data_IF_496570021061
#
_entry.id   IF_496570021061
#
_cell.length_a   1.000
_cell.length_b   1.000
_cell.length_c   1.000
_cell.angle_alpha   90.00
_cell.angle_beta   90.00
_cell.angle_gamma   90.00
#
_symmetry.space_group_name_H-M   'P 1'
#
loop_
_entity.id
_entity.type
_entity.pdbx_description
1 polymer ?
#
# COMPACT_ATOMS: atom_id res chain seq x y z
N UNK A 1 -15.48 -9.21 -20.70
CA UNK A 1 -15.98 -10.38 -20.20
C UNK A 1 -15.86 -11.66 -21.46
N UNK A 2 -16.43 -12.57 -21.40
CA UNK A 2 -16.79 -13.79 -22.48
C UNK A 2 -18.65 -13.78 -23.19
N UNK A 3 -18.53 -14.04 -23.98
CA UNK A 3 -20.17 -13.71 -24.81
C UNK A 3 -21.06 -15.08 -23.61
N UNK A 4 -20.92 -15.40 -22.47
CA UNK A 4 -21.89 -16.42 -22.36
C UNK A 4 -22.55 -15.55 -20.92
N UNK A 5 -22.10 -14.08 -20.67
CA UNK A 5 -22.50 -13.81 -19.50
C UNK A 5 -22.65 -12.28 -19.70
N UNK A 6 -24.10 -11.55 -19.56
CA UNK A 6 -24.48 -9.83 -19.90
C UNK A 6 -23.27 -9.39 -18.40
N UNK A 7 -23.02 -10.19 -17.40
CA UNK A 7 -22.22 -8.99 -16.19
C UNK A 7 -21.28 -7.84 -17.00
N UNK A 8 -21.31 -6.87 -16.44
CA UNK A 8 -20.99 -5.44 -16.98
C UNK A 8 -19.53 -5.82 -15.88
N UNK A 9 -18.75 -4.96 -16.06
CA UNK A 9 -17.36 -4.39 -15.15
C UNK A 9 -18.18 -2.96 -14.60
N UNK A 10 -17.82 -2.97 -13.45
CA UNK A 10 -18.73 -1.59 -12.65
C UNK A 10 -17.42 -1.37 -11.34
N UNK A 11 -18.43 -0.54 -10.82
CA UNK A 11 -18.01 -0.29 -9.10
C UNK A 11 -17.32 -1.53 -8.24
N UNK A 12 -18.07 -2.52 -8.53
CA UNK A 12 -17.45 -3.75 -7.83
C UNK A 12 -17.05 -4.73 -8.54
N UNK A 13 -17.38 -5.08 -9.56
CA UNK A 13 -17.15 -6.10 -10.46
C UNK A 13 -15.88 -5.35 -11.11
N UNK A 14 -15.11 -6.11 -11.73
CA UNK A 14 -13.88 -6.30 -12.33
C UNK A 14 -14.20 -7.12 -13.29
N UNK A 15 -14.30 -7.09 -14.64
CA UNK A 15 -14.51 -8.39 -16.04
C UNK A 15 -13.66 -7.66 -17.27
N UNK A 16 -12.37 -7.85 -16.95
CA UNK A 16 -11.89 -7.43 -18.37
C UNK A 16 -12.45 -8.16 -19.72
N UNK A 17 -12.37 -7.28 -21.02
CA UNK A 17 -12.65 -7.95 -22.04
C UNK A 17 -11.52 -8.97 -22.80
N UNK A 18 -10.16 -8.90 -22.56
CA UNK A 18 -9.20 -9.16 -22.99
C UNK A 18 -8.17 -9.91 -21.88
N UNK A 19 -7.46 -11.11 -21.66
CA UNK A 19 -6.53 -11.49 -21.02
C UNK A 19 -5.15 -10.12 -21.00
N UNK A 20 -4.66 -10.01 -22.50
CA UNK A 20 -3.87 -9.03 -22.64
C UNK A 20 -4.55 -8.05 -22.34
N UNK A 21 -3.40 -6.81 -21.58
CA UNK A 21 -3.96 -5.71 -21.34
C UNK A 21 -3.38 -5.44 -23.07
N UNK A 22 -3.84 -3.53 -23.39
CA UNK A 22 -3.70 -2.93 -24.34
C UNK A 22 -2.47 -1.92 -23.62
N UNK A 23 -1.60 -1.53 -24.92
CA UNK A 23 -0.52 -0.76 -24.27
C UNK A 23 -0.47 0.98 -24.69
N UNK A 24 -1.25 1.77 -23.29
CA UNK A 24 -0.97 3.18 -23.83
C UNK A 24 -0.44 3.82 -24.79
N UNK A 25 1.01 3.48 -24.82
CA UNK A 25 1.68 3.88 -25.68
C UNK A 25 2.96 3.29 -26.10
N UNK A 26 3.50 2.98 -27.52
CA UNK A 26 5.07 1.93 -27.41
C UNK A 26 6.07 3.41 -26.73
N UNK A 27 5.51 4.23 -27.17
CA UNK A 27 6.78 5.41 -26.77
C UNK A 27 6.60 6.59 -26.09
N UNK A 28 7.11 6.97 -25.34
CA UNK A 28 7.53 8.33 -24.24
C UNK A 28 7.59 9.63 -24.44
N UNK A 29 7.36 10.97 -24.87
CA UNK A 29 8.35 11.82 -24.91
C UNK A 29 9.35 11.54 -23.31
N UNK A 30 10.29 11.88 -23.64
CA UNK A 30 11.15 12.32 -22.25
C UNK A 30 11.79 13.24 -21.79
N UNK A 31 11.87 13.78 -20.81
CA UNK A 31 12.20 14.93 -20.60
C UNK A 31 13.35 14.67 -19.21
N UNK A 32 14.68 14.12 -18.89
CA UNK A 32 15.62 14.24 -18.24
C UNK A 32 16.01 15.73 -17.14
N UNK A 33 15.84 15.38 -15.50
CA UNK A 33 15.73 16.81 -14.95
C UNK A 33 16.93 15.44 -13.94
N UNK A 34 18.30 16.62 -13.76
CA UNK A 34 19.42 16.26 -13.16
C UNK A 34 19.93 16.83 -12.18
N UNK A 35 20.01 17.36 -11.43
CA UNK A 35 20.17 17.75 -9.82
C UNK A 35 20.84 16.99 -8.89
N UNK A 36 21.82 17.79 -8.16
CA UNK A 36 22.16 17.22 -6.68
C UNK A 36 21.33 16.59 -6.01
N UNK A 37 20.13 17.04 -5.61
CA UNK A 37 18.94 16.69 -4.87
C UNK A 37 18.10 15.28 -5.09
N UNK A 38 18.22 15.50 -7.25
CA UNK A 38 17.24 14.31 -7.53
C UNK A 38 17.69 14.39 -9.16
N UNK A 39 17.89 13.15 -9.08
CA UNK A 39 17.82 12.60 -10.44
C UNK A 39 16.16 12.11 -11.12
N UNK A 40 15.43 12.89 -12.51
CA UNK A 40 14.22 12.22 -12.73
C UNK A 40 14.63 12.24 -14.18
N UNK A 41 13.19 11.31 -14.79
CA UNK A 41 12.54 10.66 -15.75
C UNK A 41 11.43 11.03 -15.50
N UNK A 42 10.85 12.33 -16.92
CA UNK A 42 9.38 12.53 -17.05
C UNK A 42 8.94 11.83 -18.37
N UNK A 43 8.07 11.42 -18.31
CA UNK A 43 7.61 10.20 -19.41
C UNK A 43 6.62 10.47 -19.80
N UNK A 44 6.11 11.54 -20.55
CA UNK A 44 4.62 11.20 -21.55
C UNK A 44 4.14 10.48 -22.26
N UNK A 45 3.30 9.47 -21.95
CA UNK A 45 3.18 8.75 -22.75
C UNK A 45 1.69 8.73 -24.13
N UNK A 46 0.99 9.76 -23.12
CA UNK A 46 -0.09 10.37 -23.94
C UNK A 46 -0.75 11.25 -23.27
N UNK A 47 -2.00 11.78 -23.89
CA UNK A 47 -2.54 13.13 -22.97
C UNK A 47 -3.40 12.74 -22.01
N UNK A 48 -3.53 11.55 -21.53
CA UNK A 48 -4.23 11.64 -20.14
C UNK A 48 -3.08 10.74 -19.32
N UNK A 49 -1.95 10.41 -20.07
CA UNK A 49 -1.46 9.58 -19.10
C UNK A 49 -0.09 9.67 -19.31
N UNK A 50 0.95 10.05 -18.67
CA UNK A 50 2.15 10.49 -18.02
C UNK A 50 2.45 9.63 -16.80
N UNK A 51 4.29 9.80 -16.21
CA UNK A 51 4.83 9.13 -15.31
C UNK A 51 5.84 10.17 -14.93
N UNK A 52 6.41 10.35 -13.67
CA UNK A 52 7.90 10.48 -13.30
C UNK A 52 8.08 10.17 -12.71
N UNK A 53 9.79 9.38 -12.71
CA UNK A 53 10.49 8.49 -12.13
C UNK A 53 11.50 9.20 -11.44
N UNK A 54 11.46 9.02 -10.39
CA UNK A 54 12.82 9.72 -9.40
C UNK A 54 13.71 9.13 -8.79
N UNK A 55 14.51 9.05 -8.21
CA UNK A 55 15.96 8.79 -7.87
C UNK A 55 16.55 9.82 -7.06
N UNK A 56 16.61 9.80 -6.01
CA UNK A 56 17.09 11.32 -4.63
C UNK A 56 18.09 10.11 -4.34
N UNK A 57 19.29 10.94 -4.10
CA UNK A 57 20.36 10.66 -3.66
C UNK A 57 20.32 9.79 -2.18
N UNK A 58 21.13 8.50 -1.77
CA UNK A 58 20.84 7.59 -0.49
C UNK A 58 19.45 7.04 -0.15
N UNK A 59 18.45 7.20 -1.39
CA UNK A 59 16.95 6.16 -1.20
C UNK A 59 17.65 5.02 -1.87
N UNK A 60 16.89 3.75 -1.24
CA UNK A 60 16.92 2.29 -1.78
C UNK A 60 15.75 1.75 -2.48
N UNK A 61 14.71 2.76 -3.18
CA UNK A 61 14.00 2.49 -4.16
C UNK A 61 13.95 3.49 -5.16
N UNK A 62 12.95 3.07 -5.69
CA UNK A 62 12.54 4.27 -7.26
C UNK A 62 10.87 4.90 -7.11
N UNK A 63 11.25 6.30 -7.25
CA UNK A 63 9.51 6.48 -6.86
C UNK A 63 8.90 6.95 -8.24
N UNK A 64 7.87 6.14 -8.43
CA UNK A 64 7.47 6.38 -9.79
C UNK A 64 5.99 7.00 -9.22
N UNK A 65 6.03 8.46 -9.40
CA UNK A 65 4.40 9.09 -9.77
C UNK A 65 3.79 8.92 -10.83
N UNK A 66 2.53 8.35 -11.06
CA UNK A 66 1.98 8.42 -12.60
C UNK A 66 0.83 9.25 -12.20
N UNK A 67 0.30 9.71 -13.59
CA UNK A 67 -0.86 11.12 -13.60
C UNK A 67 -1.73 10.35 -14.48
N UNK A 68 -2.69 9.79 -14.40
CA UNK A 68 -3.80 9.11 -14.98
C UNK A 68 -5.30 10.13 -14.89
N UNK A 69 -5.63 10.66 -16.12
CA UNK A 69 -6.31 11.27 -16.54
C UNK A 69 -6.79 12.60 -17.53
N UNK A 70 -8.36 12.74 -17.69
CA UNK A 70 -9.33 12.24 -17.80
C UNK A 70 -9.10 10.79 -19.07
N UNK A 71 -9.52 9.54 -18.24
CA UNK A 71 -9.51 8.49 -19.14
C UNK A 71 -10.48 8.64 -20.50
N UNK A 72 -9.82 8.99 -21.82
CA UNK A 72 -10.86 8.84 -22.67
C UNK A 72 -11.74 7.35 -22.82
N UNK A 73 -13.00 8.03 -23.23
CA UNK A 73 -14.11 7.03 -23.04
C UNK A 73 -14.68 7.19 -24.69
N UNK A 74 -14.40 8.53 -25.08
CA UNK A 74 -15.29 8.35 -27.08
C UNK A 74 -15.47 7.69 -27.59
N UNK A 75 -14.68 6.24 -27.61
CA UNK A 75 -15.04 4.99 -28.44
C UNK A 75 -15.86 4.49 -28.02
N UNK A 76 -16.57 4.83 -26.92
CA UNK A 76 -17.56 3.89 -26.21
C UNK A 76 -17.18 2.47 -25.29
N UNK A 77 -15.34 2.61 -25.18
CA UNK A 77 -14.83 1.58 -24.33
C UNK A 77 -14.73 1.97 -22.76
N UNK A 78 -15.40 1.58 -21.90
CA UNK A 78 -14.44 1.80 -20.32
C UNK A 78 -13.28 1.41 -20.51
N UNK A 79 -12.27 1.89 -19.72
CA UNK A 79 -10.58 1.75 -19.37
C UNK A 79 -10.20 1.56 -18.25
N UNK A 80 -9.42 0.40 -18.00
CA UNK A 80 -9.13 0.22 -16.09
C UNK A 80 -7.41 0.11 -16.22
N UNK A 81 -6.90 1.01 -16.23
CA UNK A 81 -5.60 1.53 -16.43
C UNK A 81 -4.69 0.99 -15.38
N UNK A 82 -3.64 0.37 -15.46
CA UNK A 82 -2.67 -0.52 -14.95
C UNK A 82 -1.14 -0.06 -14.84
N UNK A 83 -0.07 -0.07 -13.96
CA UNK A 83 1.25 0.16 -13.71
C UNK A 83 1.75 -1.46 -13.57
N UNK A 84 2.64 -1.72 -15.19
CA UNK A 84 3.03 -3.49 -15.02
C UNK A 84 4.35 -3.23 -14.91
N UNK A 85 5.02 -4.11 -13.90
CA UNK A 85 6.48 -4.39 -13.84
C UNK A 85 6.99 -5.79 -13.90
N UNK A 86 7.65 -5.89 -15.21
CA UNK A 86 7.96 -6.94 -15.48
C UNK A 86 9.46 -7.25 -15.25
N UNK A 87 9.88 -8.72 -15.06
CA UNK A 87 11.07 -9.29 -14.48
C UNK A 87 11.87 -10.38 -14.95
N UNK A 88 12.63 -10.75 -15.27
CA UNK A 88 13.27 -12.35 -15.71
C UNK A 88 13.26 -13.01 -14.27
N UNK A 89 12.53 -12.69 -12.86
CA UNK A 89 12.44 -13.46 -11.83
C UNK A 89 11.28 -14.71 -12.18
N UNK A 90 11.41 -15.39 -11.54
CA UNK A 90 11.14 -17.11 -11.81
C UNK A 90 10.11 -17.44 -10.61
N UNK A 91 8.84 -17.06 -10.61
CA UNK A 91 8.01 -16.89 -9.51
C UNK A 91 7.43 -18.10 -9.63
N UNK A 92 7.12 -19.17 -10.45
CA UNK A 92 6.52 -19.99 -9.97
C UNK A 92 4.63 -19.86 -10.07
N UNK A 93 4.52 -18.75 -10.24
CA UNK A 93 2.41 -18.50 -9.76
C UNK A 93 2.52 -17.55 -8.62
N UNK A 94 3.78 -17.28 -7.93
CA UNK A 94 3.56 -16.66 -6.40
C UNK A 94 3.66 -15.20 -6.45
N UNK A 95 3.06 -14.68 -5.70
CA UNK A 95 3.11 -13.62 -5.37
C UNK A 95 2.40 -13.32 -3.63
N UNK A 96 2.76 -11.78 -3.39
CA UNK A 96 2.23 -11.76 -2.10
C UNK A 96 1.69 -10.42 -1.87
N UNK A 97 0.63 -9.86 -1.13
CA UNK A 97 -0.21 -8.96 -1.09
C UNK A 97 0.22 -8.57 0.47
N UNK A 98 0.01 -7.48 0.99
CA UNK A 98 -0.83 -7.31 1.87
C UNK A 98 -1.68 -7.48 2.46
N UNK A 99 -2.08 -7.62 4.26
CA UNK A 99 -3.37 -7.54 4.70
C UNK A 99 -3.69 -6.45 5.57
N UNK A 100 -4.44 -5.60 5.10
CA UNK A 100 -5.08 -4.11 5.94
C UNK A 100 -3.60 -3.48 6.07
N UNK A 101 -2.62 -3.27 5.47
CA UNK A 101 -0.61 -2.91 5.93
C UNK A 101 -0.34 -3.66 6.71
N UNK A 102 -0.97 -4.84 7.36
CA UNK A 102 0.23 -5.83 7.98
C UNK A 102 0.33 -6.87 7.77
N UNK A 103 -0.49 -7.70 7.94
CA UNK A 103 0.11 -9.59 7.62
C UNK A 103 0.32 -9.74 5.91
N UNK A 104 1.10 -10.56 5.83
CA UNK A 104 1.69 -10.79 4.13
C UNK A 104 0.88 -12.25 4.20
N UNK A 105 0.28 -11.82 3.00
CA UNK A 105 -0.39 -13.16 2.46
C UNK A 105 0.40 -13.86 1.16
N UNK A 106 0.73 -14.81 0.88
CA UNK A 106 0.76 -15.48 -0.21
C UNK A 106 -0.52 -16.08 -0.97
N UNK A 107 -0.24 -15.69 -2.31
CA UNK A 107 -1.20 -16.06 -3.45
C UNK A 107 -0.48 -16.58 -4.68
N UNK A 108 -1.47 -18.03 -4.96
CA UNK A 108 -1.14 -18.20 -5.77
C UNK A 108 -1.98 -18.23 -6.96
N UNK A 109 -1.70 -17.80 -8.30
CA UNK A 109 -2.18 -17.76 -9.35
C UNK A 109 -2.85 -18.69 -9.65
N UNK A 110 -3.90 -19.16 -10.09
CA UNK A 110 -5.40 -19.63 -10.51
C UNK A 110 -5.35 -21.04 -9.37
N UNK A 111 -5.35 -20.74 -7.95
CA UNK A 111 -5.72 -21.34 -6.87
C UNK A 111 -6.20 -20.77 -6.01
N UNK A 112 -6.87 -21.88 -4.95
CA UNK A 112 -8.14 -21.58 -3.51
C UNK A 112 -7.51 -22.66 -2.91
N UNK A 113 -7.21 -22.32 -1.66
CA UNK A 113 -6.55 -23.12 -0.70
C UNK A 113 -7.71 -24.48 0.01
N UNK A 114 -9.11 -24.05 -0.25
CA UNK A 114 -10.42 -24.21 0.43
C UNK A 114 -11.37 -25.13 -0.20
N UNK A 115 -10.89 -24.75 -1.64
CA UNK A 115 -11.52 -25.74 -2.74
C UNK A 115 -11.47 -25.31 -4.26
N UNK A 116 -11.50 -26.71 -4.82
CA UNK A 116 -11.19 -26.87 -6.14
C UNK A 116 -11.73 -25.58 -7.04
N UNK A 117 -11.07 -24.73 -7.95
CA UNK A 117 -11.15 -23.78 -8.39
C UNK A 117 -11.48 -24.17 -9.60
N UNK A 118 -12.66 -23.76 -10.55
CA UNK A 118 -13.04 -24.06 -11.66
C UNK A 118 -13.13 -22.35 -11.99
N UNK A 119 -11.54 -22.21 -13.05
CA UNK A 119 -11.37 -21.08 -13.33
C UNK A 119 -12.13 -20.48 -14.80
N UNK A 120 -12.85 -19.40 -14.77
CA UNK A 120 -13.68 -18.61 -15.46
C UNK A 120 -13.00 -17.24 -15.70
N UNK A 121 -12.33 -16.76 -15.20
CA UNK A 121 -12.04 -15.39 -14.94
C UNK A 121 -10.75 -15.20 -14.81
N UNK A 122 -9.53 -15.79 -15.78
CA UNK A 122 -8.12 -15.62 -15.49
C UNK A 122 -7.60 -14.36 -15.07
N UNK A 123 -7.86 -13.56 -15.20
CA UNK A 123 -7.77 -12.38 -14.78
C UNK A 123 -8.12 -11.34 -13.74
N UNK A 124 -9.43 -11.43 -13.84
CA UNK A 124 -10.21 -10.78 -12.20
C UNK A 124 -10.09 -11.61 -11.16
N UNK A 125 -10.15 -12.97 -11.51
CA UNK A 125 -9.77 -13.83 -9.99
C UNK A 125 -8.68 -14.24 -10.04
N UNK A 126 -7.61 -13.20 -9.90
CA UNK A 126 -6.25 -13.56 -9.45
C UNK A 126 -5.94 -11.99 -8.87
N UNK A 127 -6.80 -10.90 -9.02
CA UNK A 127 -6.47 -9.46 -8.74
C UNK A 127 -7.07 -9.62 -6.82
N UNK A 128 -6.11 -9.12 -5.94
CA UNK A 128 -6.03 -8.96 -4.77
C UNK A 128 -6.15 -7.54 -4.35
N UNK A 129 -6.86 -7.06 -2.95
CA UNK A 129 -6.38 -5.93 -2.71
C UNK A 129 -5.21 -5.25 -2.20
N UNK A 130 -4.51 -4.53 -2.31
CA UNK A 130 -3.07 -3.93 -1.77
C UNK A 130 -3.38 -2.68 -1.08
N UNK A 131 -3.42 -2.69 0.22
CA UNK A 131 -3.27 -1.23 0.80
C UNK A 131 -1.99 -0.73 0.94
N UNK A 132 -0.76 -1.41 1.23
CA UNK A 132 0.18 -0.93 1.40
C UNK A 132 1.40 -1.60 0.03
N UNK A 133 1.22 -3.03 0.33
CA UNK A 133 2.51 -3.24 -0.60
C UNK A 133 2.18 -4.74 -1.32
N UNK A 134 2.26 -5.31 -2.65
CA UNK A 134 2.70 -6.34 -3.15
C UNK A 134 4.17 -6.78 -3.73
N UNK A 135 4.68 -7.73 -3.48
CA UNK A 135 5.88 -8.46 -4.02
C UNK A 135 5.70 -9.89 -4.88
N UNK A 136 6.99 -9.93 -5.70
CA UNK A 136 7.35 -11.10 -5.93
C UNK A 136 8.53 -11.51 -5.95
N UNK A 137 9.29 -13.00 -5.89
CA UNK A 137 10.38 -13.50 -5.54
C UNK A 137 10.78 -14.75 -5.86
N UNK A 138 12.16 -15.00 -6.54
CA UNK A 138 12.42 -16.03 -7.09
C UNK A 138 13.17 -16.96 -6.13
N UNK A 139 13.22 -16.55 -4.76
CA UNK A 139 14.18 -17.40 -3.66
C UNK A 139 15.84 -16.64 -3.20
N UNK A 140 16.26 -15.83 -4.16
CA UNK A 140 17.32 -14.90 -3.47
C UNK A 140 17.03 -13.28 -4.30
N UNK A 141 16.25 -13.06 -5.22
CA UNK A 141 15.75 -11.58 -5.02
C UNK A 141 14.32 -11.47 -4.63
N UNK A 142 13.94 -10.16 -4.36
CA UNK A 142 12.31 -10.00 -4.18
C UNK A 142 12.67 -8.41 -4.90
N UNK A 143 11.60 -8.38 -5.97
CA UNK A 143 10.88 -7.52 -6.83
C UNK A 143 9.72 -6.80 -5.75
N UNK A 144 9.64 -5.32 -4.59
CA UNK A 144 8.44 -4.71 -4.20
C UNK A 144 7.66 -3.40 -4.52
N UNK A 145 6.78 -3.56 -4.64
CA UNK A 145 5.58 -2.22 -4.95
C UNK A 145 5.35 -1.99 -4.14
N UNK A 146 5.44 -0.67 -3.37
CA UNK A 146 4.66 -0.15 -2.19
C UNK A 146 3.68 1.01 -3.12
N UNK A 147 2.66 1.05 -2.46
CA UNK A 147 1.10 2.29 -2.69
C UNK A 147 1.23 2.92 -1.59
N UNK A 148 1.03 4.15 -2.61
CA UNK A 148 0.25 5.45 -1.42
C UNK A 148 -1.26 5.26 -1.30
N UNK A 149 -1.49 4.38 -1.70
CA UNK A 149 -3.31 4.68 -1.28
C UNK A 149 -3.51 2.33 -2.01
N UNK A 150 -4.94 2.16 -1.23
CA UNK A 150 -5.60 0.82 -1.90
C UNK A 150 -6.06 0.72 -3.07
N UNK A 151 -5.04 0.28 -3.97
CA UNK A 151 -5.45 -0.37 -5.25
C UNK A 151 -5.36 -2.01 -5.54
N UNK A 152 -6.18 -2.49 -6.29
CA UNK A 152 -6.42 -4.06 -6.77
C UNK A 152 -4.92 -4.01 -7.36
N UNK A 153 -4.31 -5.53 -7.37
CA UNK A 153 -3.06 -5.54 -7.89
C UNK A 153 -2.90 -7.18 -7.86
N UNK A 154 -1.71 -7.83 -8.81
CA UNK A 154 -1.82 -9.13 -8.79
C UNK A 154 -0.54 -9.59 -9.96
N UNK A 155 -0.01 -10.49 -10.03
CA UNK A 155 0.65 -11.64 -10.29
C UNK A 155 0.03 -12.31 -11.43
N UNK A 156 0.00 -11.57 -12.92
CA UNK A 156 -0.36 -12.94 -13.79
C UNK A 156 0.15 -13.62 -14.56
N UNK A 157 1.76 -13.37 -14.41
CA UNK A 157 2.21 -14.11 -15.27
C UNK A 157 3.76 -13.80 -14.48
N UNK A 158 4.43 -15.02 -14.61
CA UNK A 158 5.81 -15.25 -14.06
C UNK A 158 6.87 -14.32 -14.11
N UNK A 159 7.45 -13.26 -13.06
CA UNK A 159 8.42 -12.38 -13.02
C UNK A 159 7.73 -11.27 -13.26
N UNK A 160 5.63 -10.84 -13.10
CA UNK A 160 5.14 -9.39 -13.34
C UNK A 160 4.32 -9.48 -11.80
N UNK A 161 4.48 -8.12 -11.99
CA UNK A 161 3.20 -7.54 -11.02
C UNK A 161 2.97 -6.48 -11.65
N UNK A 162 1.26 -6.21 -11.43
CA UNK A 162 1.02 -5.07 -11.47
C UNK A 162 -0.07 -4.48 -10.48
N UNK A 163 -0.42 -3.49 -10.68
CA UNK A 163 -1.48 -2.11 -9.88
C UNK A 163 -2.69 -1.75 -10.87
N UNK A 164 -4.01 -1.61 -10.76
CA UNK A 164 -4.57 -0.86 -11.65
C UNK A 164 -4.86 0.24 -10.69
N UNK A 165 -5.00 1.50 -11.28
CA UNK A 165 -4.46 2.87 -10.62
C UNK A 165 -5.69 3.56 -10.94
N UNK A 166 -6.22 3.45 -12.08
CA UNK A 166 -7.53 4.05 -12.31
C UNK A 166 -8.53 3.33 -12.92
N UNK A 167 -9.77 3.79 -12.90
CA UNK A 167 -10.78 2.84 -13.62
C UNK A 167 -11.62 3.98 -13.90
N UNK A 168 -12.19 4.27 -15.48
CA UNK A 168 -13.62 4.41 -15.85
C UNK A 168 -14.44 3.84 -16.64
N UNK A 169 -15.46 3.26 -16.09
CA UNK A 169 -16.35 2.43 -16.75
C UNK A 169 -17.92 3.11 -17.20
N UNK A 170 -18.42 2.42 -18.41
CA UNK A 170 -19.43 3.36 -18.72
C UNK A 170 -20.82 2.41 -18.60
N UNK A 171 -20.86 1.16 -17.95
CA UNK A 171 -21.98 0.76 -17.33
C UNK A 171 -21.63 0.31 -15.66
N UNK A 172 -23.55 0.16 -15.26
CA UNK A 172 -23.67 -0.40 -13.89
C UNK A 172 -23.20 -2.15 -14.19
N UNK A 173 -23.01 -2.61 -13.07
CA UNK A 173 -22.38 -3.60 -12.70
C UNK A 173 -23.17 -4.62 -12.04
N UNK A 174 -24.88 -3.97 -11.35
CA UNK A 174 -26.16 -4.42 -11.11
C UNK A 174 -25.70 -4.88 -9.73
N UNK A 175 -25.11 -4.06 -8.72
CA UNK A 175 -24.81 -4.33 -7.64
C UNK A 175 -25.23 -3.46 -6.62
N UNK A 176 -26.07 -2.67 -6.73
CA UNK A 176 -27.42 -1.87 -6.78
C UNK A 176 -26.85 -0.44 -6.35
N UNK A 177 -25.67 -0.10 -6.31
CA UNK A 177 -25.60 1.69 -7.50
C UNK A 177 -26.13 2.05 -8.26
N UNK A 178 -26.54 1.69 -8.90
CA UNK A 178 -27.46 1.97 -10.26
C UNK A 178 -27.04 3.26 -10.87
N UNK A 179 -25.31 3.32 -10.67
CA UNK A 179 -24.71 4.12 -11.68
C UNK A 179 -23.15 4.04 -12.37
N UNK A 180 -23.07 3.91 -13.53
CA UNK A 180 -21.61 3.47 -13.70
C UNK A 180 -20.66 4.14 -13.15
N UNK A 181 -19.27 3.73 -12.91
CA UNK A 181 -17.57 4.50 -12.17
C UNK A 181 -17.48 5.45 -13.41
N UNK A 182 -18.41 6.49 -13.46
CA UNK A 182 -17.75 7.95 -14.44
C UNK A 182 -17.53 8.97 -13.67
N UNK A 183 -16.87 9.05 -12.66
CA UNK A 183 -16.91 10.21 -11.70
C UNK A 183 -16.02 11.79 -12.58
N UNK A 184 -16.81 12.65 -12.20
CA UNK A 184 -16.80 13.93 -12.57
C UNK A 184 -16.95 14.40 -13.87
N UNK A 185 -18.02 13.37 -14.74
CA UNK A 185 -18.78 13.87 -15.81
C UNK A 185 -17.40 13.75 -17.28
N UNK A 186 -16.52 14.63 -17.30
CA UNK A 186 -15.39 14.41 -18.17
C UNK A 186 -14.29 13.70 -17.67
N UNK A 187 -14.42 13.17 -16.50
CA UNK A 187 -13.35 12.22 -16.40
C UNK A 187 -12.24 12.82 -15.25
N UNK A 188 -12.02 12.07 -14.12
CA UNK A 188 -10.77 12.51 -12.87
C UNK A 188 -9.67 12.96 -13.25
N UNK A 189 -8.72 13.25 -13.00
CA UNK A 189 -6.95 12.94 -12.60
C UNK A 189 -7.35 12.53 -11.52
N UNK A 190 -5.93 11.19 -11.53
CA UNK A 190 -5.41 10.81 -10.72
C UNK A 190 -3.92 10.87 -10.36
N UNK A 191 -3.79 11.32 -9.19
CA UNK A 191 -2.34 11.19 -9.39
C UNK A 191 -1.82 10.35 -8.16
N UNK A 192 -1.09 9.67 -8.04
CA UNK A 192 -0.26 8.99 -6.98
C UNK A 192 0.97 8.34 -7.53
N UNK A 193 1.63 7.70 -6.22
CA UNK A 193 2.99 6.81 -6.48
C UNK A 193 3.12 5.20 -6.10
N UNK A 194 3.86 5.01 -6.73
CA UNK A 194 4.96 3.93 -6.56
C UNK A 194 6.31 3.71 -6.03
N UNK A 195 6.61 3.14 -5.00
CA UNK A 195 7.83 2.97 -4.62
C UNK A 195 8.05 1.60 -5.03
N UNK A 196 9.03 1.57 -6.03
CA UNK A 196 10.18 -0.05 -6.45
C UNK A 196 11.08 -0.33 -5.80
N UNK A 197 10.78 -1.26 -5.04
CA UNK A 197 12.15 -1.91 -4.29
C UNK A 197 12.82 -3.44 -5.03
N UNK A 198 14.06 -3.57 -5.10
CA UNK A 198 14.38 -4.78 -5.80
C UNK A 198 15.79 -5.19 -4.53
N UNK A 199 15.43 -6.28 -3.57
CA UNK A 199 16.62 -6.40 -2.41
C UNK A 199 16.81 -8.13 -2.57
N UNK A 200 17.34 -8.30 -1.78
CA UNK A 200 17.87 -9.94 -1.77
C UNK A 200 16.49 -10.40 -0.31
N UNK A 201 15.78 -11.23 -0.93
CA UNK A 201 14.99 -11.90 -0.27
C UNK A 201 15.12 -11.86 1.39
N UNK A 202 16.70 -12.01 1.90
CA UNK A 202 16.66 -12.18 3.17
C UNK A 202 16.72 -10.66 3.73
N UNK A 203 16.77 -9.56 3.07
CA UNK A 203 16.82 -8.02 3.62
C UNK A 203 15.32 -7.31 2.94
N UNK A 204 14.71 -7.85 2.25
CA UNK A 204 13.67 -7.29 1.73
C UNK A 204 12.51 -6.94 2.58
N UNK A 205 12.28 -7.56 3.64
CA UNK A 205 11.38 -7.56 4.73
C UNK A 205 11.72 -6.02 5.76
N UNK A 206 13.15 -5.99 6.07
CA UNK A 206 13.35 -4.74 6.78
C UNK A 206 13.34 -3.35 5.83
N UNK A 207 13.37 -3.52 4.43
CA UNK A 207 13.38 -2.74 4.00
C UNK A 207 11.66 -2.38 3.34
N UNK A 208 11.07 -2.96 2.88
CA UNK A 208 9.70 -2.66 2.89
C UNK A 208 8.29 -2.43 3.97
N UNK A 209 9.03 -2.83 5.15
CA UNK A 209 8.32 -2.51 6.40
C UNK A 209 8.28 -1.35 6.57
N UNK A 210 10.05 -1.12 7.12
CA UNK A 210 9.68 0.47 7.38
C UNK A 210 9.48 1.40 6.63
N UNK A 211 9.60 1.10 4.97
CA UNK A 211 9.24 2.05 4.42
C UNK A 211 7.81 2.42 3.73
N UNK A 212 6.91 1.26 3.86
CA UNK A 212 5.62 1.42 3.91
C UNK A 212 4.81 2.40 4.92
N UNK A 213 5.72 2.06 6.00
CA UNK A 213 5.04 3.03 7.21
C UNK A 213 5.74 4.28 7.29
N UNK A 214 6.12 4.66 6.41
CA UNK A 214 6.85 6.45 6.34
C UNK A 214 6.06 6.90 5.17
N UNK A 215 5.76 5.77 4.59
CA UNK A 215 4.66 6.20 3.00
C UNK A 215 3.32 6.58 3.52
N UNK A 216 2.91 5.54 4.64
CA UNK A 216 1.53 6.02 4.95
C UNK A 216 1.43 7.28 6.13
N UNK A 217 2.90 7.26 6.87
CA UNK A 217 2.23 8.54 7.68
C UNK A 217 3.25 9.72 7.12
N UNK A 218 3.55 9.65 5.72
CA UNK A 218 3.80 11.10 5.11
C UNK A 218 3.15 12.27 4.81
N UNK A 219 4.19 13.33 5.79
CA UNK A 219 2.80 14.55 5.57
C UNK A 219 2.68 15.13 4.21
N UNK A 220 1.06 15.93 4.80
CA UNK A 220 1.01 16.48 3.21
C UNK A 220 1.96 17.76 3.57
N UNK A 221 2.65 18.07 2.24
CA UNK A 221 3.62 19.34 2.02
C UNK A 221 2.21 20.10 1.50
N UNK A 222 2.43 21.06 2.01
CA UNK A 222 1.96 22.43 1.56
C UNK A 222 3.20 23.41 1.41
N UNK A 223 3.06 24.04 0.36
CA UNK A 223 4.51 25.11 0.04
C UNK A 223 3.32 25.84 -0.58
N UNK A 224 3.61 27.47 0.08
CA UNK A 224 3.21 28.68 -0.62
C UNK A 224 4.11 29.66 -0.46
N UNK A 225 3.23 30.69 -1.57
CA UNK A 225 4.63 31.86 -2.11
C UNK A 225 4.54 32.15 -0.43
N UNK A 226 5.61 33.30 0.11
CA UNK A 226 6.17 34.15 1.18
C UNK A 226 5.33 35.49 0.88
N UNK A 227 5.58 35.81 2.27
CA UNK A 227 4.93 37.53 2.18
C UNK A 227 3.54 37.26 2.69
N UNK A 228 2.64 36.57 3.69
CA UNK A 228 1.96 36.70 4.67
C UNK A 228 2.25 36.90 5.88
N UNK A 229 1.39 37.48 6.84
CA UNK A 229 1.72 38.00 7.95
C UNK A 229 2.22 36.92 8.88
N UNK A 230 3.40 37.02 9.39
CA UNK A 230 3.76 35.86 10.32
C UNK A 230 2.60 35.35 11.17
N UNK A 231 2.37 33.88 11.31
CA UNK A 231 1.85 33.31 12.02
C UNK A 231 1.91 33.47 13.55
N UNK A 232 2.72 33.71 14.39
CA UNK A 232 3.23 34.42 15.84
C UNK A 232 3.78 35.71 15.45
N UNK A 233 3.87 36.85 16.26
CA UNK A 233 4.35 37.94 16.21
C UNK A 233 4.51 37.55 17.43
N UNK A 234 6.16 37.59 17.84
CA UNK A 234 6.88 37.21 19.10
C UNK A 234 7.02 36.29 19.72
N UNK A 235 6.61 34.98 18.87
CA UNK A 235 7.20 33.38 19.16
C UNK A 235 7.73 32.91 18.14
N UNK A 236 9.24 32.94 18.90
CA UNK A 236 10.34 31.98 17.44
C UNK A 236 9.98 30.70 17.06
N UNK A 237 9.59 30.48 15.89
CA UNK A 237 8.91 29.88 15.36
C UNK A 237 9.48 28.26 15.39
N UNK A 238 8.57 27.32 16.13
CA UNK A 238 9.28 25.96 16.67
C UNK A 238 10.12 25.34 15.33
N UNK A 239 11.10 24.74 15.11
CA UNK A 239 11.65 24.29 14.16
C UNK A 239 11.35 22.83 14.14
N UNK A 240 11.74 22.39 15.26
CA UNK A 240 11.95 21.04 15.51
C UNK A 240 11.16 20.60 17.00
N UNK A 241 9.92 19.47 17.02
CA UNK A 241 9.72 19.06 18.29
C UNK A 241 10.09 17.30 18.08
N UNK A 242 9.84 16.89 18.88
CA UNK A 242 10.05 15.43 19.44
C UNK A 242 9.18 15.02 20.78
N UNK A 243 7.89 14.01 20.49
CA UNK A 243 7.08 14.22 21.55
C UNK A 243 7.87 12.68 22.47
N UNK A 244 8.92 11.83 22.23
CA UNK A 244 9.95 11.53 22.48
C UNK A 244 11.27 11.56 22.50
N UNK A 245 11.42 11.24 24.16
CA UNK A 245 12.92 11.42 24.59
C UNK A 245 14.12 10.42 24.19
N UNK A 246 13.31 9.33 23.58
CA UNK A 246 14.62 8.65 23.13
C UNK A 246 13.61 7.46 21.70
N UNK A 247 14.72 7.24 20.50
CA UNK A 247 13.80 6.41 19.40
C UNK A 247 13.42 5.26 19.88
N UNK A 248 12.18 5.24 19.22
CA UNK A 248 11.67 3.45 19.16
C UNK A 248 12.39 2.39 18.69
N UNK A 249 12.69 1.31 19.31
CA UNK A 249 13.29 0.19 18.78
C UNK A 249 12.40 -0.04 17.33
N UNK A 250 13.87 -0.40 15.90
CA UNK A 250 13.33 0.12 14.92
C UNK A 250 11.69 -1.50 14.40
N UNK A 251 11.91 -2.31 15.34
CA UNK A 251 10.48 -3.27 15.10
C UNK A 251 9.29 -2.66 15.82
N UNK A 252 9.42 -1.55 16.67
CA UNK A 252 8.42 -0.98 17.30
C UNK A 252 7.66 0.03 17.10
N UNK A 253 6.66 0.04 16.75
CA UNK A 253 5.63 1.70 15.56
C UNK A 253 4.58 2.28 16.80
N UNK A 254 4.65 3.51 17.38
CA UNK A 254 3.56 3.88 18.06
C UNK A 254 2.24 4.25 17.41
N UNK A 255 1.50 3.34 17.09
CA UNK A 255 0.51 2.92 16.57
C UNK A 255 -0.44 3.95 16.77
N UNK A 256 -1.21 4.25 17.77
CA UNK A 256 -1.75 5.60 18.28
C UNK A 256 -1.24 6.21 19.77
N UNK A 257 -1.49 7.32 19.66
CA UNK A 257 -1.21 8.18 21.30
C UNK A 257 -2.28 9.00 21.01
N UNK A 258 -3.07 8.88 21.34
CA UNK A 258 -4.75 9.84 21.41
C UNK A 258 -4.97 10.25 23.03
N UNK A 259 -5.52 11.55 23.18
CA UNK A 259 -6.23 11.76 24.70
C UNK A 259 -7.67 10.82 24.31
N UNK A 260 -7.91 9.99 25.73
CA UNK A 260 -8.41 9.43 25.98
C UNK A 260 -10.06 10.16 26.75
N UNK A 261 -9.40 10.30 27.93
CA UNK A 261 -10.79 11.77 28.57
C UNK A 261 -9.53 12.73 29.37
N UNK A 262 -10.43 13.27 30.30
CA UNK A 262 -9.15 14.39 30.82
C UNK A 262 -8.05 14.10 31.39
N UNK A 263 -7.65 12.96 31.66
CA UNK A 263 -6.59 12.33 32.74
C UNK A 263 -5.74 10.99 31.68
N UNK A 264 -6.26 10.45 30.95
CA UNK A 264 -5.78 9.57 30.56
C UNK A 264 -5.41 9.22 29.09
N UNK A 265 -4.44 9.00 28.41
CA UNK A 265 -4.02 8.57 27.19
C UNK A 265 -4.62 7.09 26.77
N UNK A 266 -4.35 7.06 25.47
CA UNK A 266 -4.90 5.79 24.78
C UNK A 266 -3.27 5.48 23.92
N UNK A 267 -2.55 4.95 24.39
CA UNK A 267 -1.44 4.21 23.77
C UNK A 267 -1.41 2.98 22.79
N UNK A 268 -1.42 2.88 21.86
CA UNK A 268 -0.83 1.43 21.13
C UNK A 268 0.59 1.85 20.63
N UNK A 269 1.33 0.58 21.04
CA UNK A 269 2.21 0.13 20.67
C UNK A 269 1.71 -1.17 19.42
N UNK A 270 2.71 -1.06 18.39
CA UNK A 270 3.04 -2.54 17.78
C UNK A 270 3.87 -2.92 16.89
N UNK A 271 4.26 -4.21 16.90
CA UNK A 271 5.28 -5.10 16.22
C UNK A 271 5.44 -5.03 15.08
N UNK A 272 6.05 -4.72 14.14
CA UNK A 272 5.91 -3.71 13.01
C UNK A 272 6.34 -5.38 11.42
N UNK A 273 7.42 -6.22 12.27
CA UNK A 273 7.93 -7.90 11.76
C UNK A 273 6.95 -9.02 12.44
N UNK A 274 6.47 -9.65 11.03
CA UNK A 274 5.83 -11.16 11.73
C UNK A 274 7.20 -12.27 12.19
N UNK A 275 7.06 -13.42 12.77
CA UNK A 275 7.87 -14.26 13.23
C UNK A 275 8.62 -14.83 12.07
N UNK A 276 10.22 -14.49 12.24
CA UNK A 276 11.15 -14.97 11.30
C UNK A 276 11.57 -14.06 9.95
N UNK A 277 10.78 -13.10 9.81
CA UNK A 277 10.62 -12.16 9.33
C UNK A 277 12.28 -10.86 9.04
N UNK A 278 12.54 -10.22 8.28
CA UNK A 278 13.53 -9.12 8.25
C UNK A 278 14.61 -9.75 8.87
N UNK A 279 15.38 -8.77 8.94
CA UNK A 279 17.18 -9.07 8.83
C UNK A 279 17.93 -9.36 10.41
N UNK A 280 18.41 -9.99 11.12
CA UNK A 280 18.84 -10.01 12.56
C UNK A 280 17.69 -10.84 13.55
N UNK A 281 17.76 -9.63 14.64
CA UNK A 281 16.86 -10.02 15.48
C UNK A 281 15.61 -8.86 15.64
N UNK A 282 15.27 -7.99 14.16
CA UNK A 282 14.03 -7.61 14.17
C UNK A 282 12.77 -8.22 13.98
N UNK A 283 12.25 -9.30 13.61
CA UNK A 283 11.13 -10.41 13.77
C UNK A 283 11.47 -10.85 15.68
N UNK A 284 12.40 -10.56 16.74
CA UNK A 284 12.61 -11.02 17.98
C UNK A 284 12.21 -10.25 18.56
N UNK A 285 11.18 -11.03 20.40
CA UNK A 285 11.04 -10.21 21.10
C UNK A 285 11.32 -8.98 20.98
N UNK A 286 10.63 -7.89 22.10
CA UNK A 286 11.64 -6.46 22.47
C UNK A 286 10.42 -6.15 23.61
N UNK A 287 11.43 -5.48 24.53
CA UNK A 287 10.89 -5.33 25.49
C UNK A 287 11.01 -3.33 25.48
N UNK A 288 9.83 -2.62 25.44
CA UNK A 288 9.83 -1.37 25.79
C UNK A 288 9.75 -0.29 26.89
N UNK A 289 11.15 0.13 27.22
CA UNK A 289 10.30 0.50 28.50
C UNK A 289 9.88 2.17 28.32
N UNK A 290 8.58 2.44 28.97
CA UNK A 290 7.91 3.68 29.03
C UNK A 290 7.79 4.64 29.80
N UNK A 291 8.61 4.36 31.11
CA UNK A 291 8.95 5.33 31.80
C UNK A 291 9.96 6.17 31.37
N UNK A 292 9.77 7.44 31.38
CA UNK A 292 10.14 8.94 31.46
C UNK A 292 10.84 8.49 29.44
N UNK A 293 9.54 8.12 28.65
CA UNK A 293 9.73 7.85 27.21
C UNK A 293 9.36 9.16 26.20
N UNK A 294 8.46 9.65 27.04
CA UNK A 294 7.25 10.81 26.70
C UNK A 294 8.23 12.37 27.18
N UNK A 295 8.57 13.24 26.23
CA UNK A 295 9.07 14.53 26.58
C UNK A 295 7.99 15.38 27.71
N UNK A 296 6.38 15.31 27.12
CA UNK A 296 5.60 16.04 27.29
C UNK A 296 4.78 15.76 28.46
N UNK A 297 4.84 14.76 28.43
CA UNK A 297 3.97 14.07 30.34
C UNK A 297 5.06 12.67 30.66
N UNK A 298 4.10 12.90 31.96
CA UNK A 298 4.92 11.17 32.64
C UNK A 298 3.95 10.68 32.97
N UNK A 299 4.07 9.29 32.87
CA UNK A 299 3.26 7.94 32.97
C UNK A 299 3.23 7.99 34.49
N UNK A 300 1.64 8.23 35.25
CA UNK A 300 1.92 7.46 36.81
C UNK A 300 1.02 6.16 36.96
N UNK A 301 0.29 5.95 35.94
CA UNK A 301 -0.10 4.71 36.20
C UNK A 301 -0.42 3.96 34.35
N UNK A 302 -0.57 3.04 34.59
CA UNK A 302 -0.91 1.98 33.22
C UNK A 302 -1.52 0.84 32.86
N UNK A 303 -2.71 0.76 32.46
CA UNK A 303 -3.65 -0.44 32.85
C UNK A 303 -3.79 -0.74 30.77
N UNK A 304 -3.52 -2.20 31.12
CA UNK A 304 -3.59 -2.84 29.67
C UNK A 304 -4.90 -3.55 29.24
N UNK A 305 -5.64 -3.03 27.66
CA UNK A 305 -7.26 -3.07 27.77
C UNK A 305 -6.97 -4.02 26.18
N UNK A 306 -8.24 -4.54 25.88
CA UNK A 306 -8.62 -4.95 24.66
C UNK A 306 -7.92 -3.92 23.50
N UNK A 307 -7.85 -4.35 22.14
CA UNK A 307 -7.43 -3.10 21.09
C UNK A 307 -8.66 -2.06 21.10
N UNK A 308 -9.82 -2.36 21.41
CA UNK A 308 -10.97 -1.49 21.43
C UNK A 308 -10.99 -0.61 22.73
N UNK A 309 -10.18 -0.96 23.70
CA UNK A 309 -10.00 -0.15 25.19
C UNK A 309 -11.09 -0.13 25.74
N UNK A 310 -12.30 -1.18 25.88
CA UNK A 310 -13.32 -1.03 25.85
C UNK A 310 -13.83 -1.98 27.39
N UNK A 311 -12.18 -2.62 27.50
CA UNK A 311 -12.35 -3.82 28.69
C UNK A 311 -10.82 -4.04 28.63
N UNK A 312 -10.42 -4.60 30.46
CA UNK A 312 -9.65 -4.56 31.24
C UNK A 312 -8.56 -6.34 30.46
N UNK A 313 -7.42 -6.27 29.92
CA UNK A 313 -6.92 -7.34 29.20
C UNK A 313 -7.25 -8.46 30.04
N UNK A 314 -6.66 -8.39 31.33
CA UNK A 314 -7.16 -9.43 32.39
C UNK A 314 -8.54 -10.19 32.71
N UNK A 315 -9.82 -9.35 32.16
CA UNK A 315 -11.02 -9.58 31.91
C UNK A 315 -11.41 -10.54 30.87
N UNK A 316 -10.44 -10.24 29.75
CA UNK A 316 -10.82 -10.58 28.40
C UNK A 316 -10.85 -12.41 28.32
N UNK A 317 -11.80 -13.19 28.63
CA UNK A 317 -12.19 -14.24 27.96
C UNK A 317 -12.32 -15.16 26.29
N UNK A 318 -11.41 -16.35 26.40
CA UNK A 318 -11.42 -16.51 24.97
C UNK A 318 -12.48 -18.09 24.82
N UNK A 319 -13.22 -18.47 23.88
CA UNK A 319 -14.07 -19.57 23.64
C UNK A 319 -12.97 -20.18 23.05
N UNK A 320 -13.18 -21.58 23.62
CA UNK A 320 -12.23 -23.08 23.74
C UNK A 320 -13.06 -23.62 22.10
N UNK A 321 -12.62 -23.84 21.90
CA UNK A 321 -13.00 -24.41 20.28
C UNK A 321 -11.95 -25.68 20.19
N UNK A 322 -12.57 -26.68 19.58
CA UNK A 322 -12.05 -28.18 18.98
C UNK A 322 -12.10 -27.88 17.62
N UNK A 323 -10.91 -27.75 16.97
CA UNK A 323 -10.45 -27.98 15.47
C UNK A 323 -10.86 -29.39 14.98
N UNK A 324 -11.44 -29.25 13.95
CA UNK A 324 -11.47 -30.78 12.67
C UNK A 324 -10.12 -31.38 12.57
N UNK A 325 -8.74 -30.46 13.02
CA UNK A 325 -7.32 -30.72 13.04
C UNK A 325 -6.68 -31.19 14.61
N UNK A 326 -7.34 -31.07 15.11
CA UNK A 326 -7.25 -31.09 16.18
C UNK A 326 -7.24 -29.68 17.65
N UNK A 327 -6.86 -29.81 18.51
CA UNK A 327 -6.22 -28.48 19.10
C UNK A 327 -4.99 -28.49 18.40
N UNK A 328 -4.93 -27.27 18.51
CA UNK A 328 -3.76 -26.30 17.83
C UNK A 328 -3.32 -25.86 18.88
N UNK A 329 -1.57 -26.27 18.88
CA UNK A 329 -0.33 -26.15 20.33
C UNK A 329 -0.73 -24.51 20.39
#
# INVERSE_FOLDING_TARGET
>A
GNSLSSQASGAYIFRPDRQKPLIVSHWAQTRVVKTPLVQEVHQNFSAWCSQVVRLYPGQRHLELEWTVGPIPVGDGWGKEVISRFDTVLETKGLFYTDSNGREILERRRDYRPTWKLNQTEPVAGNYYPVNSRIYIRDGKTQLTVLTDRSQGGSSLKDGSVELMVHRRLLKDDGRGVGEPLLEGGLGLWVRGRHLVLLDKVSAAATRHRLQAEKELLAPQLVLAPGGGAPYHLGVAPLKQFSGLRRELPPSVHLLTLARWDRTSLLLRLEHQFAVGEGSGNLSSPVTVDLKDLFSAFTITDLQETTLAANQLRAGASRLKWTPATGPAP
#
